data_IF_938941391557
#
_entry.id   IF_938941391557
#
_cell.length_a   1.000
_cell.length_b   1.000
_cell.length_c   1.000
_cell.angle_alpha   90.00
_cell.angle_beta   90.00
_cell.angle_gamma   90.00
#
_symmetry.space_group_name_H-M   'P 1'
#
loop_
_entity.id
_entity.type
_entity.pdbx_description
1 polymer ?
#
# COMPACT_ATOMS: atom_id res chain seq x y z
N UNK A 1 -27.23 -80.77 -40.78
CA UNK A 1 -25.35 -80.34 -40.04
C UNK A 1 -25.56 -78.50 -39.55
N UNK A 2 -25.74 -78.84 -38.26
CA UNK A 2 -26.55 -77.57 -37.89
C UNK A 2 -25.35 -76.75 -37.28
N UNK A 3 -24.59 -75.56 -38.43
CA UNK A 3 -23.52 -74.91 -38.83
C UNK A 3 -24.35 -73.73 -37.85
N UNK A 4 -25.46 -73.75 -37.65
CA UNK A 4 -26.08 -72.44 -36.98
C UNK A 4 -25.68 -72.06 -35.46
N UNK A 5 -26.33 -73.16 -34.70
CA UNK A 5 -26.15 -73.38 -33.74
C UNK A 5 -25.08 -73.26 -32.96
N UNK A 6 -23.69 -73.87 -33.31
CA UNK A 6 -22.61 -73.94 -32.96
C UNK A 6 -21.93 -72.25 -33.56
N UNK A 7 -22.73 -71.47 -34.25
CA UNK A 7 -21.30 -70.31 -34.75
C UNK A 7 -22.16 -69.00 -33.32
N UNK A 8 -23.81 -69.50 -33.23
CA UNK A 8 -24.71 -68.76 -31.97
C UNK A 8 -24.10 -69.11 -30.87
N UNK A 9 -23.76 -70.24 -30.42
CA UNK A 9 -22.86 -70.10 -29.10
C UNK A 9 -21.63 -69.86 -29.10
N UNK A 10 -20.80 -69.74 -30.23
CA UNK A 10 -19.07 -69.19 -30.23
C UNK A 10 -19.76 -67.46 -30.18
N UNK A 11 -21.01 -66.78 -30.74
CA UNK A 11 -20.74 -65.19 -30.86
C UNK A 11 -21.37 -65.20 -29.33
N UNK A 12 -22.21 -66.00 -28.61
CA UNK A 12 -22.25 -65.66 -27.28
C UNK A 12 -21.32 -65.42 -26.10
N UNK A 13 -20.42 -66.89 -26.18
CA UNK A 13 -19.03 -66.95 -25.68
C UNK A 13 -18.65 -65.94 -25.67
N UNK A 14 -18.02 -65.34 -27.05
CA UNK A 14 -17.55 -64.26 -27.15
C UNK A 14 -17.94 -62.59 -26.87
N UNK A 15 -19.08 -62.51 -26.74
CA UNK A 15 -19.58 -61.35 -25.64
C UNK A 15 -19.34 -61.41 -24.40
N UNK A 16 -20.16 -62.85 -24.10
CA UNK A 16 -19.56 -62.78 -22.53
C UNK A 16 -18.12 -62.43 -21.88
N UNK A 17 -17.24 -62.87 -22.99
CA UNK A 17 -16.17 -62.92 -22.32
C UNK A 17 -15.48 -61.40 -22.97
N UNK A 18 -16.03 -60.95 -23.45
CA UNK A 18 -15.77 -59.02 -23.91
C UNK A 18 -16.41 -58.94 -22.43
N UNK A 19 -17.37 -58.70 -21.93
CA UNK A 19 -18.04 -58.43 -21.04
C UNK A 19 -17.60 -59.06 -19.41
N UNK A 20 -16.94 -59.82 -19.63
CA UNK A 20 -15.85 -60.27 -17.92
C UNK A 20 -14.83 -59.43 -18.04
N UNK A 21 -14.15 -59.67 -19.53
CA UNK A 21 -13.04 -58.91 -19.38
C UNK A 21 -13.32 -57.49 -19.31
N UNK A 22 -14.04 -56.74 -20.17
CA UNK A 22 -14.00 -55.52 -19.48
C UNK A 22 -14.68 -55.15 -18.11
N UNK A 23 -15.40 -55.63 -17.72
CA UNK A 23 -15.43 -55.85 -15.61
C UNK A 23 -14.06 -55.69 -14.96
N UNK A 24 -13.43 -56.69 -15.52
CA UNK A 24 -12.31 -57.33 -14.50
C UNK A 24 -11.24 -55.94 -15.10
N UNK A 25 -11.18 -55.63 -16.22
CA UNK A 25 -10.15 -54.53 -16.75
C UNK A 25 -10.53 -53.44 -15.60
N UNK A 26 -12.17 -53.10 -15.55
CA UNK A 26 -12.90 -51.81 -15.35
C UNK A 26 -12.48 -52.10 -13.91
N UNK A 27 -12.71 -53.36 -13.10
CA UNK A 27 -12.55 -53.00 -11.59
C UNK A 27 -11.27 -53.19 -11.18
N UNK A 28 -10.22 -53.62 -12.09
CA UNK A 28 -8.61 -53.40 -11.93
C UNK A 28 -8.25 -51.98 -11.71
N UNK A 29 -8.90 -51.49 -12.24
CA UNK A 29 -8.42 -49.97 -12.42
C UNK A 29 -9.03 -48.99 -11.87
N UNK A 30 -9.75 -48.94 -10.50
CA UNK A 30 -10.49 -48.02 -9.66
C UNK A 30 -10.43 -48.85 -8.25
N UNK A 31 -9.13 -48.61 -7.41
CA UNK A 31 -8.65 -48.88 -6.13
C UNK A 31 -9.31 -47.42 -5.84
N UNK A 32 -10.61 -46.91 -5.48
CA UNK A 32 -11.50 -46.09 -5.10
C UNK A 32 -10.30 -45.18 -3.85
N UNK A 33 -9.57 -46.23 -3.01
CA UNK A 33 -8.95 -45.56 -2.05
C UNK A 33 -7.27 -45.13 -2.37
N UNK A 34 -6.58 -45.32 -3.45
CA UNK A 34 -5.18 -44.97 -3.47
C UNK A 34 -5.91 -43.26 -3.83
N UNK A 35 -6.69 -43.07 -4.76
CA UNK A 35 -7.07 -41.37 -5.08
C UNK A 35 -7.44 -40.45 -4.22
N UNK A 36 -8.41 -41.12 -3.13
CA UNK A 36 -8.87 -40.57 -1.93
C UNK A 36 -7.71 -40.58 -0.61
N UNK A 37 -7.27 -41.18 -0.58
CA UNK A 37 -5.98 -41.09 0.33
C UNK A 37 -4.52 -40.26 -0.43
N UNK A 38 -4.47 -39.89 -1.49
CA UNK A 38 -3.52 -38.67 -2.19
C UNK A 38 -4.57 -37.10 -1.97
N UNK A 39 -5.74 -37.12 -2.19
CA UNK A 39 -6.42 -35.91 -1.97
C UNK A 39 -6.33 -35.82 -0.68
N UNK A 40 -6.67 -36.37 0.58
CA UNK A 40 -6.71 -36.36 1.58
C UNK A 40 -5.76 -35.58 2.50
N UNK A 41 -4.10 -36.37 1.90
CA UNK A 41 -2.86 -35.83 1.78
C UNK A 41 -2.25 -34.32 1.31
N UNK A 42 -3.15 -33.96 0.23
CA UNK A 42 -2.64 -32.55 -0.19
C UNK A 42 -3.59 -31.53 0.61
N UNK A 43 -4.72 -32.24 0.29
CA UNK A 43 -5.98 -31.33 1.79
C UNK A 43 -4.91 -30.80 2.68
N UNK A 44 -4.76 -32.44 3.40
CA UNK A 44 -4.05 -31.55 4.69
C UNK A 44 -2.38 -31.28 4.80
N UNK A 45 -2.12 -30.58 3.78
CA UNK A 45 -0.25 -30.17 3.25
C UNK A 45 -1.10 -28.87 2.98
N UNK A 46 -2.17 -28.39 2.04
CA UNK A 46 -2.39 -27.27 2.11
C UNK A 46 -2.99 -26.28 3.62
N UNK A 47 -4.03 -27.10 4.22
CA UNK A 47 -4.38 -26.74 4.99
C UNK A 47 -2.96 -26.38 6.49
N UNK A 48 -2.28 -27.32 6.53
CA UNK A 48 -0.99 -26.57 7.11
C UNK A 48 -0.03 -25.20 6.28
N UNK A 49 0.18 -25.62 5.76
CA UNK A 49 0.28 -24.32 4.81
C UNK A 49 -0.23 -23.08 4.51
N UNK A 50 -1.73 -22.93 4.67
CA UNK A 50 -2.38 -21.93 4.88
C UNK A 50 -2.56 -21.72 6.29
N UNK A 51 -2.30 -22.27 7.39
CA UNK A 51 -1.90 -22.43 8.46
C UNK A 51 -0.61 -21.90 8.70
N UNK A 52 0.61 -21.87 8.56
CA UNK A 52 1.61 -21.53 8.48
C UNK A 52 1.58 -20.44 7.82
N UNK A 53 1.43 -19.56 7.19
CA UNK A 53 1.11 -18.77 6.07
C UNK A 53 0.60 -17.67 7.27
N UNK A 54 -0.85 -17.94 7.39
CA UNK A 54 -1.71 -17.51 8.35
C UNK A 54 -1.08 -16.42 9.78
N UNK A 55 -0.18 -17.69 9.94
CA UNK A 55 0.75 -17.14 11.58
C UNK A 55 1.63 -16.87 11.29
N UNK A 56 2.62 -16.64 9.93
CA UNK A 56 3.66 -15.76 9.52
C UNK A 56 3.49 -14.73 9.78
N UNK A 57 1.92 -14.63 8.71
CA UNK A 57 1.56 -12.88 8.53
C UNK A 57 1.16 -12.23 9.94
N UNK A 58 0.35 -12.96 10.86
CA UNK A 58 0.26 -12.51 12.31
C UNK A 58 1.50 -11.86 12.90
N UNK A 59 2.43 -12.97 12.60
CA UNK A 59 3.25 -12.69 13.38
C UNK A 59 4.44 -10.91 12.58
N UNK A 60 3.99 -11.37 11.38
CA UNK A 60 4.96 -10.03 10.62
C UNK A 60 4.34 -8.84 11.12
N UNK A 61 3.10 -8.85 11.42
CA UNK A 61 1.86 -7.93 11.19
C UNK A 61 2.37 -7.27 12.49
N UNK A 62 2.56 -8.36 13.86
CA UNK A 62 2.50 -7.65 15.73
C UNK A 62 3.85 -7.38 15.33
N UNK A 63 4.93 -7.87 14.78
CA UNK A 63 6.57 -6.84 14.87
C UNK A 63 6.27 -5.33 14.15
N UNK A 64 5.54 -5.34 12.86
CA UNK A 64 5.21 -4.16 12.37
C UNK A 64 4.33 -3.21 13.69
N UNK A 65 3.95 -3.96 14.35
CA UNK A 65 3.17 -3.23 15.01
C UNK A 65 3.78 -2.16 16.28
N UNK A 66 4.92 -3.14 17.12
CA UNK A 66 5.69 -2.73 17.56
C UNK A 66 6.59 -1.61 17.63
N UNK A 67 7.59 -1.97 15.93
CA UNK A 67 8.20 -1.22 15.12
C UNK A 67 7.11 0.47 15.20
N UNK A 68 6.16 0.49 14.94
CA UNK A 68 5.47 1.50 14.37
C UNK A 68 5.01 2.55 16.03
N UNK A 69 4.81 1.58 16.77
CA UNK A 69 5.09 2.16 18.19
C UNK A 69 6.10 2.59 18.78
N UNK A 70 7.13 2.04 18.55
CA UNK A 70 8.77 2.60 18.90
C UNK A 70 9.00 3.58 18.09
N UNK A 71 8.96 3.98 16.67
CA UNK A 71 8.92 5.03 15.87
C UNK A 71 7.83 5.94 16.26
N UNK A 72 6.56 6.33 17.09
CA UNK A 72 5.70 6.89 16.84
C UNK A 72 6.19 7.86 18.58
N UNK A 73 6.97 6.91 19.35
CA UNK A 73 7.72 7.47 21.13
C UNK A 73 8.80 8.42 20.79
N UNK A 74 9.20 7.94 19.95
CA UNK A 74 10.58 8.51 19.15
C UNK A 74 10.27 9.96 18.48
N UNK A 75 9.44 9.91 17.68
CA UNK A 75 8.70 11.08 16.74
C UNK A 75 8.01 11.81 17.91
N UNK A 76 7.60 11.55 19.00
CA UNK A 76 7.13 12.73 20.14
C UNK A 76 8.26 13.34 21.23
N UNK A 77 9.38 12.43 21.32
CA UNK A 77 10.47 12.69 22.18
C UNK A 77 11.12 13.58 21.57
N UNK A 78 11.32 13.44 19.62
CA UNK A 78 12.27 14.20 18.93
C UNK A 78 11.52 15.49 18.34
N UNK A 79 10.53 15.50 17.76
CA UNK A 79 9.82 16.71 16.72
C UNK A 79 9.99 17.80 18.22
N UNK A 80 9.41 17.43 19.34
CA UNK A 80 9.17 18.66 20.83
C UNK A 80 9.95 20.11 20.55
N UNK A 81 9.27 21.06 19.84
CA UNK A 81 10.36 22.23 19.55
C UNK A 81 10.90 22.18 18.20
N UNK A 82 10.95 21.45 17.65
CA UNK A 82 11.75 21.59 16.18
C UNK A 82 11.19 22.79 15.25
N UNK A 83 9.99 22.83 15.34
CA UNK A 83 9.79 23.96 14.59
C UNK A 83 9.19 25.39 14.95
N UNK A 84 9.63 25.67 16.19
CA UNK A 84 9.33 26.67 16.86
C UNK A 84 9.19 28.07 15.78
N UNK A 85 10.06 28.56 14.97
CA UNK A 85 10.15 29.30 14.05
C UNK A 85 9.36 29.08 12.41
N UNK A 86 8.27 28.19 12.26
CA UNK A 86 8.48 27.86 11.18
C UNK A 86 6.36 27.99 11.09
N UNK A 87 5.58 28.62 10.07
CA UNK A 87 4.38 28.74 9.89
C UNK A 87 4.39 28.01 8.80
N UNK A 88 3.07 26.77 9.23
CA UNK A 88 2.45 25.74 8.36
C UNK A 88 1.39 26.05 7.64
N UNK A 89 1.06 26.18 6.43
CA UNK A 89 0.02 26.74 5.90
C UNK A 89 -0.75 25.09 5.03
N UNK A 90 -1.52 24.69 5.37
CA UNK A 90 -2.53 23.75 4.33
C UNK A 90 -3.14 24.27 3.36
N UNK A 91 -3.22 23.79 2.29
CA UNK A 91 -3.56 24.25 1.38
C UNK A 91 -4.72 23.19 0.76
N UNK A 92 -6.16 23.51 0.23
CA UNK A 92 -7.34 23.03 -0.41
C UNK A 92 -7.52 22.01 0.03
N UNK A 93 -7.46 21.78 1.57
CA UNK A 93 -7.52 20.58 2.27
C UNK A 93 -8.88 19.96 2.79
N UNK A 94 -9.77 18.84 2.67
CA UNK A 94 -10.30 18.70 3.73
C UNK A 94 -9.97 18.39 5.02
N UNK A 95 -10.19 19.38 5.73
CA UNK A 95 -10.06 19.47 7.61
C UNK A 95 -9.97 17.85 7.96
N UNK A 96 -10.78 16.93 7.65
CA UNK A 96 -10.86 16.19 8.87
C UNK A 96 -8.83 15.08 8.24
N UNK A 97 -8.61 15.07 6.75
CA UNK A 97 -7.46 14.40 6.59
C UNK A 97 -6.26 15.21 7.16
N UNK A 98 -6.25 16.26 7.26
CA UNK A 98 -5.14 17.14 8.01
C UNK A 98 -5.05 17.51 9.14
N UNK A 99 -6.11 16.99 9.90
CA UNK A 99 -6.30 17.67 11.76
C UNK A 99 -4.97 16.25 12.28
N UNK A 100 -4.62 15.26 12.21
CA UNK A 100 -3.57 14.71 13.01
C UNK A 100 -2.79 15.80 12.79
N UNK A 101 -2.48 15.55 11.63
CA UNK A 101 -0.90 16.06 10.95
C UNK A 101 -0.61 17.14 11.92
N UNK A 102 -1.74 18.02 11.34
CA UNK A 102 -1.73 19.32 12.25
C UNK A 102 -1.36 19.63 13.61
N UNK A 103 -1.87 18.71 14.39
CA UNK A 103 -1.93 18.45 15.88
C UNK A 103 -0.38 18.84 16.17
N UNK A 104 0.09 17.35 15.53
CA UNK A 104 1.56 16.95 15.64
C UNK A 104 2.76 18.11 15.11
N UNK A 105 2.00 18.89 14.32
CA UNK A 105 3.09 20.13 13.78
C UNK A 105 3.00 21.21 15.01
N UNK A 106 2.19 20.93 15.51
CA UNK A 106 1.43 22.44 16.59
C UNK A 106 2.60 21.54 17.69
N UNK A 107 2.45 20.23 17.87
CA UNK A 107 3.13 20.01 19.31
C UNK A 107 4.61 19.71 19.08
N UNK A 108 5.31 19.75 17.66
CA UNK A 108 6.38 20.48 17.09
C UNK A 108 6.77 22.04 17.53
N UNK A 109 6.02 22.48 17.57
CA UNK A 109 6.09 24.55 17.79
C UNK A 109 5.56 24.73 16.75
N UNK A 110 5.21 24.12 15.67
CA UNK A 110 4.56 25.29 14.43
C UNK A 110 3.35 25.93 14.63
N UNK A 111 3.00 26.59 13.91
CA UNK A 111 2.09 27.60 13.65
C UNK A 111 1.07 27.01 12.59
N UNK A 112 0.26 26.67 12.76
CA UNK A 112 -0.55 26.01 11.35
C UNK A 112 -1.71 26.41 10.95
N UNK A 113 -2.05 27.34 9.85
CA UNK A 113 -2.88 27.85 8.84
C UNK A 113 -3.59 26.84 8.35
N UNK A 114 -4.82 26.53 7.97
CA UNK A 114 -5.96 26.00 6.77
C UNK A 114 -6.14 27.12 6.12
N UNK A 115 -6.08 27.14 5.11
CA UNK A 115 -5.99 28.15 3.72
C UNK A 115 -6.91 27.30 2.86
N UNK A 116 -8.17 27.95 1.81
CA UNK A 116 -8.89 27.32 0.96
C UNK A 116 -7.65 27.85 -0.62
N UNK A 117 -7.80 27.34 -1.40
CA UNK A 117 -6.84 27.50 -2.71
C UNK A 117 -7.22 29.48 -2.98
N UNK A 118 -8.49 29.70 -2.50
CA UNK A 118 -9.17 30.89 -2.93
C UNK A 118 -8.81 32.23 -1.79
N UNK A 119 -8.08 32.31 -1.02
CA UNK A 119 -7.83 32.75 0.05
C UNK A 119 -5.87 33.08 0.15
N UNK A 120 -4.94 32.39 -0.96
CA UNK A 120 -3.86 32.07 -0.69
C UNK A 120 -3.40 33.57 -0.80
N UNK A 121 -3.45 34.44 -2.02
CA UNK A 121 -3.25 35.35 -1.98
C UNK A 121 -3.39 36.48 -1.01
N UNK A 122 -4.05 36.45 0.24
CA UNK A 122 -4.00 37.33 1.22
C UNK A 122 -2.64 36.46 2.41
N UNK A 123 -1.99 35.26 2.23
CA UNK A 123 -1.00 34.82 3.00
C UNK A 123 0.57 35.62 2.43
N UNK A 124 1.07 36.56 2.77
CA UNK A 124 2.25 36.71 2.37
C UNK A 124 3.33 35.57 2.58
N UNK A 125 3.96 35.87 1.86
CA UNK A 125 5.13 34.66 1.45
C UNK A 125 6.46 35.33 2.18
N UNK A 126 6.85 34.58 3.41
CA UNK A 126 7.80 34.88 3.78
C UNK A 126 8.82 33.52 3.87
N UNK A 127 10.16 33.51 4.28
CA UNK A 127 10.99 32.44 4.40
C UNK A 127 10.63 31.33 5.40
N UNK A 128 9.71 31.84 6.59
CA UNK A 128 9.25 31.16 7.62
C UNK A 128 8.22 30.17 7.41
N UNK A 129 7.52 30.40 5.86
CA UNK A 129 5.95 29.91 5.70
C UNK A 129 6.48 29.23 4.85
N UNK A 130 5.45 27.46 5.14
CA UNK A 130 5.61 26.66 4.23
C UNK A 130 4.51 26.50 3.79
N UNK A 131 4.41 26.49 2.48
CA UNK A 131 2.39 25.93 1.77
C UNK A 131 2.78 24.37 1.64
N UNK A 132 1.62 23.57 1.97
CA UNK A 132 1.45 22.22 2.14
C UNK A 132 0.51 21.71 1.56
N UNK A 133 0.54 20.52 0.24
CA UNK A 133 -0.05 21.01 -0.20
C UNK A 133 -0.24 19.25 -0.49
N UNK A 134 -1.68 18.74 0.09
CA UNK A 134 -1.79 16.79 0.23
C UNK A 134 -2.26 16.49 -1.33
N UNK A 135 -1.39 15.64 -1.70
CA UNK A 135 -1.84 15.06 -3.15
C UNK A 135 -2.52 13.77 -3.30
N UNK A 136 -3.39 13.67 -3.20
CA UNK A 136 -4.51 12.39 -3.21
C UNK A 136 -5.21 12.12 -4.10
N UNK A 137 -4.74 12.59 -5.79
CA UNK A 137 -5.37 12.27 -6.98
C UNK A 137 -3.99 12.04 -7.59
N UNK A 138 -4.09 11.14 -8.83
CA UNK A 138 -3.04 10.82 -9.83
C UNK A 138 -2.43 12.65 -10.56
N UNK A 139 -3.15 13.14 -10.78
CA UNK A 139 -3.38 14.47 -11.68
C UNK A 139 -3.75 15.57 -10.82
N UNK A 140 -2.89 16.29 -10.76
CA UNK A 140 -3.10 17.94 -10.30
C UNK A 140 -4.78 18.72 -11.25
N UNK A 141 -5.13 19.59 -10.84
CA UNK A 141 -5.65 20.21 -11.40
C UNK A 141 -5.09 21.24 -12.08
N UNK A 142 -5.52 22.10 -13.21
CA UNK A 142 -5.23 23.40 -13.99
C UNK A 142 -5.11 24.54 -12.58
N UNK A 143 -6.19 24.84 -11.99
CA UNK A 143 -5.95 25.25 -11.00
C UNK A 143 -5.23 25.64 -9.82
N UNK A 144 -4.49 24.54 -9.96
CA UNK A 144 -4.13 23.89 -9.03
C UNK A 144 -1.78 24.28 -9.10
N UNK A 145 -2.01 23.81 -10.49
CA UNK A 145 -0.68 24.26 -11.46
C UNK A 145 -0.55 25.80 -11.24
N UNK A 146 -1.80 26.62 -11.51
CA UNK A 146 -1.62 28.16 -11.37
C UNK A 146 -0.87 28.51 -10.33
N UNK A 147 -1.82 28.04 -9.64
CA UNK A 147 -1.76 28.32 -7.71
C UNK A 147 -0.07 28.17 -7.82
N UNK A 148 0.72 27.20 -7.69
CA UNK A 148 1.66 26.57 -7.68
C UNK A 148 2.65 27.07 -8.49
N UNK A 149 2.67 27.92 -9.87
CA UNK A 149 3.09 28.68 -10.59
C UNK A 149 3.61 30.20 -9.94
N UNK A 150 2.26 30.59 -9.05
CA UNK A 150 2.76 32.18 -8.77
C UNK A 150 3.46 31.76 -7.33
N UNK A 151 2.78 30.92 -6.73
CA UNK A 151 3.62 30.65 -5.30
C UNK A 151 5.39 30.38 -5.35
N UNK A 152 5.82 29.47 -7.13
CA UNK A 152 6.78 28.91 -7.19
C UNK A 152 7.61 30.40 -7.64
N UNK A 153 7.04 31.43 -8.26
CA UNK A 153 8.09 32.90 -8.62
C UNK A 153 7.93 34.04 -7.23
N UNK A 154 7.07 33.29 -6.62
CA UNK A 154 7.39 34.18 -5.42
C UNK A 154 8.17 33.78 -4.29
N UNK A 155 9.28 32.64 -4.82
CA UNK A 155 10.15 32.28 -3.77
C UNK A 155 9.31 31.24 -2.48
N UNK A 156 8.40 31.15 -2.84
CA UNK A 156 7.30 30.38 -1.88
C UNK A 156 8.41 29.05 -1.57
N UNK A 157 7.78 28.63 0.13
CA UNK A 157 8.59 27.28 0.67
C UNK A 157 7.47 26.39 0.46
N UNK A 158 7.52 25.56 -0.82
CA UNK A 158 6.50 24.93 -1.00
C UNK A 158 6.69 23.12 -0.71
N UNK A 159 5.71 22.32 -0.02
CA UNK A 159 5.70 21.22 0.21
C UNK A 159 5.02 20.65 -0.02
N UNK A 160 4.76 18.54 -0.46
CA UNK A 160 4.11 18.13 -1.31
C UNK A 160 4.09 16.54 -0.52
N UNK A 161 2.59 16.15 0.02
CA UNK A 161 2.63 15.36 0.95
C UNK A 161 1.46 14.26 0.70
N UNK A 162 1.68 12.72 0.69
CA UNK A 162 0.67 11.86 0.27
C UNK A 162 0.94 10.91 1.26
N UNK A 163 -0.17 9.63 0.50
CA UNK A 163 -0.46 8.60 2.03
C UNK A 163 0.21 7.50 1.10
N UNK A 164 0.56 6.22 2.01
CA UNK A 164 1.24 5.12 1.70
C UNK A 164 0.39 4.77 0.51
N UNK A 165 -1.07 4.65 0.33
CA UNK A 165 -1.46 4.15 -1.05
C UNK A 165 -1.82 4.73 -2.58
N UNK A 166 -1.50 6.23 -1.88
CA UNK A 166 -1.76 7.07 -3.12
C UNK A 166 -0.01 7.51 -4.10
N UNK A 167 -0.27 7.48 -5.42
CA UNK A 167 0.82 7.17 -5.96
C UNK A 167 0.62 9.10 -6.96
N UNK A 168 0.66 9.84 -6.85
CA UNK A 168 0.55 11.25 -7.49
C UNK A 168 1.70 11.17 -8.70
N UNK A 169 1.03 11.63 -9.49
CA UNK A 169 1.95 12.10 -10.50
C UNK A 169 3.08 13.45 -10.24
N UNK A 170 4.66 13.13 -10.22
CA UNK A 170 5.70 14.52 -9.10
C UNK A 170 5.92 14.82 -10.91
N UNK A 171 5.75 14.79 -11.60
CA UNK A 171 6.25 15.30 -13.12
C UNK A 171 5.83 17.11 -13.15
N UNK A 172 6.83 18.19 -13.13
CA UNK A 172 6.26 19.15 -13.56
C UNK A 172 5.83 19.82 -12.38
N UNK A 173 6.69 19.17 -11.09
CA UNK A 173 6.11 20.19 -9.83
C UNK A 173 7.65 20.86 -9.30
N UNK A 174 7.43 22.50 -8.98
CA UNK A 174 8.58 22.90 -8.49
C UNK A 174 9.40 22.34 -7.10
N UNK A 175 10.63 23.00 -7.52
CA UNK A 175 11.26 22.68 -6.61
C UNK A 175 11.01 22.63 -4.56
N UNK A 176 10.42 21.59 -4.49
CA UNK A 176 9.97 21.46 -2.87
C UNK A 176 10.40 20.38 -2.32
N UNK A 177 9.96 20.05 -1.19
CA UNK A 177 9.77 19.28 -0.17
C UNK A 177 9.05 18.06 -0.55
N UNK A 178 9.40 17.26 -0.78
CA UNK A 178 8.25 16.27 -0.97
C UNK A 178 8.42 14.77 -0.06
N UNK A 179 7.26 14.56 0.19
CA UNK A 179 7.29 13.19 1.50
C UNK A 179 6.06 12.49 1.20
N UNK A 180 6.59 11.01 1.05
CA UNK A 180 5.36 9.71 1.21
C UNK A 180 5.01 9.99 2.04
N UNK A 181 3.76 9.00 2.44
CA UNK A 181 3.73 7.93 3.49
C UNK A 181 3.58 8.59 4.53
N UNK A 182 2.93 9.69 4.34
CA UNK A 182 2.59 11.16 5.28
C UNK A 182 1.97 10.46 6.65
N UNK A 183 0.84 9.35 6.49
CA UNK A 183 0.24 8.47 7.27
C UNK A 183 0.88 7.47 8.02
N UNK A 184 2.46 7.44 8.45
CA UNK A 184 2.80 6.11 8.90
C UNK A 184 3.91 7.70 10.07
N UNK A 185 4.53 7.08 10.90
CA UNK A 185 5.46 7.77 11.69
C UNK A 185 6.78 8.18 11.29
N UNK A 186 7.07 7.30 10.26
CA UNK A 186 8.57 7.47 9.55
C UNK A 186 8.18 8.34 8.55
N UNK A 187 6.98 8.67 8.29
CA UNK A 187 6.66 10.34 7.32
C UNK A 187 6.66 10.68 8.07
N UNK A 188 5.82 11.08 8.98
CA UNK A 188 5.41 12.03 9.39
C UNK A 188 6.95 12.91 9.90
N UNK A 189 7.78 11.55 10.73
CA UNK A 189 9.54 12.25 11.16
C UNK A 189 10.17 12.93 9.81
N UNK A 190 9.88 12.52 9.12
CA UNK A 190 10.74 12.56 7.43
C UNK A 190 10.36 14.19 7.27
N UNK A 191 9.27 14.36 7.14
CA UNK A 191 8.57 15.86 7.17
C UNK A 191 9.09 16.67 7.82
N UNK A 192 8.75 16.57 9.10
CA UNK A 192 9.26 17.89 10.35
C UNK A 192 10.98 17.76 10.25
N UNK A 193 11.60 16.86 9.87
CA UNK A 193 12.91 17.06 9.74
C UNK A 193 13.54 17.41 8.56
N UNK A 194 12.44 17.65 7.53
CA UNK A 194 12.44 18.33 6.30
C UNK A 194 11.99 19.96 6.22
N UNK A 195 10.96 20.12 6.96
CA UNK A 195 10.71 21.02 7.39
C UNK A 195 11.45 22.15 8.07
N UNK A 196 12.59 21.19 9.15
CA UNK A 196 12.76 22.14 10.32
C UNK A 196 14.66 22.72 9.30
N UNK A 197 14.62 21.59 8.68
CA UNK A 197 16.19 22.13 7.64
C UNK A 197 15.66 23.06 6.42
N UNK A 198 14.56 23.23 5.94
CA UNK A 198 14.06 23.68 4.65
C UNK A 198 14.72 22.54 3.71
N UNK A 199 14.55 21.09 3.66
CA UNK A 199 15.19 20.16 3.07
C UNK A 199 14.29 20.47 1.38
N UNK A 200 15.10 19.84 0.36
CA UNK A 200 13.95 19.99 -0.93
C UNK A 200 14.37 18.59 -1.65
N UNK A 201 13.34 18.22 -2.25
CA UNK A 201 13.40 16.64 -2.83
C UNK A 201 12.88 15.60 -2.54
N UNK A 202 12.44 14.51 -2.77
CA UNK A 202 11.52 13.56 -2.54
C UNK A 202 11.93 12.13 -1.32
N UNK A 203 11.51 12.14 -0.49
CA UNK A 203 11.69 11.08 0.92
C UNK A 203 11.12 10.63 1.48
N UNK A 204 10.67 9.36 1.63
CA UNK A 204 10.03 8.48 2.20
C UNK A 204 10.14 6.76 2.12
N UNK A 205 9.77 6.10 1.76
CA UNK A 205 9.44 4.58 1.16
C UNK A 205 9.30 4.37 -0.08
N UNK A 206 8.54 4.97 -0.79
CA UNK A 206 8.34 4.85 -1.96
C UNK A 206 9.49 4.63 -3.26
N UNK A 207 9.52 4.30 -4.06
CA UNK A 207 10.84 3.67 -5.04
C UNK A 207 11.46 5.02 -5.46
N UNK A 208 10.71 6.03 -5.69
CA UNK A 208 11.45 7.13 -6.33
C UNK A 208 12.42 8.50 -5.02
N UNK A 209 12.10 8.04 -3.70
CA UNK A 209 12.37 8.60 -2.65
C UNK A 209 13.83 8.29 -2.88
N UNK A 210 14.91 9.61 -3.08
CA UNK A 210 16.14 10.02 -2.68
C UNK A 210 16.85 9.38 -1.55
N UNK A 211 15.67 9.12 -0.68
CA UNK A 211 16.11 8.09 0.57
C UNK A 211 15.01 8.49 2.06
N UNK A 212 14.92 7.95 2.70
CA UNK A 212 13.92 7.79 4.30
C UNK A 212 13.45 9.17 4.67
N UNK A 213 14.90 10.29 4.73
CA UNK A 213 14.98 11.17 5.59
C UNK A 213 15.51 12.13 4.98
N UNK A 214 15.29 13.52 4.98
CA UNK A 214 16.20 14.62 4.47
C UNK A 214 17.97 15.03 5.35
#
# INVERSE_FOLDING_TARGET
>A
MNFGFRYHVASLVAVFFSLILGILIGGALFPDHILVDEQATLISELEERFREVHANLAQVQGELDVSNQAWGQVLDTISKDMLEARTVVFVDVDKTRVAPLAQLLKFAGAEVQEVGAAYLSEVTSREDVVFVFPLVEDTLSEEMFMVLGELATASASLAFIWDMKSKPALSDLPPSLMVDSIDTPMGQLAFIIGLARGSQGHYGRQKDAQGLFP
#
